data_IF_351405698547
#
_entry.id   IF_351405698547
#
_cell.length_a   1.000
_cell.length_b   1.000
_cell.length_c   1.000
_cell.angle_alpha   90.00
_cell.angle_beta   90.00
_cell.angle_gamma   90.00
#
_symmetry.space_group_name_H-M   'P 1'
#
loop_
_entity.id
_entity.type
_entity.pdbx_description
1 polymer ?
#
# COMPACT_ATOMS: atom_id res chain seq x y z
N UNK A 1 13.45 -27.78 0.31
CA UNK A 1 12.48 -26.96 -0.48
C UNK A 1 12.61 -25.30 0.22
N UNK A 2 13.58 -24.49 -0.20
CA UNK A 2 13.08 -23.43 0.44
C UNK A 2 11.90 -22.30 -0.31
N UNK A 3 11.00 -22.26 0.60
CA UNK A 3 10.33 -21.51 0.28
C UNK A 3 10.42 -20.25 0.14
N UNK A 4 10.51 -18.97 -0.47
CA UNK A 4 10.67 -17.49 -0.78
C UNK A 4 9.57 -17.60 -0.84
N UNK A 5 9.10 -16.41 0.22
CA UNK A 5 7.87 -16.17 0.51
C UNK A 5 7.88 -15.21 -0.38
N UNK A 6 6.76 -15.08 -1.12
CA UNK A 6 6.38 -14.04 -2.03
C UNK A 6 6.28 -12.41 -1.31
N UNK A 7 6.86 -11.35 -0.97
CA UNK A 7 7.00 -10.04 -0.42
C UNK A 7 5.15 -9.76 -1.33
N UNK A 8 4.51 -9.51 -0.07
CA UNK A 8 3.53 -8.51 -0.24
C UNK A 8 3.64 -7.16 0.50
N UNK A 9 2.44 -6.57 -0.01
CA UNK A 9 1.96 -4.91 0.02
C UNK A 9 0.94 -4.97 0.62
N UNK A 10 0.15 -4.43 1.50
CA UNK A 10 -0.93 -4.33 2.01
C UNK A 10 -2.17 -3.25 1.07
N UNK A 11 -3.08 -3.45 0.59
CA UNK A 11 -4.26 -2.33 0.32
C UNK A 11 -4.97 -1.54 1.23
N UNK A 12 -4.94 -2.34 2.22
CA UNK A 12 -5.92 -1.86 3.50
C UNK A 12 -5.28 -2.47 4.47
N UNK A 13 -6.76 -1.63 5.68
CA UNK A 13 -6.35 -2.30 7.16
C UNK A 13 -6.63 -3.46 8.06
N UNK A 14 -7.64 -4.16 6.90
CA UNK A 14 -8.17 -5.78 7.21
C UNK A 14 -7.04 -6.55 6.40
N UNK A 15 -7.06 -7.52 7.53
CA UNK A 15 -6.34 -9.03 7.81
C UNK A 15 -6.31 -9.46 6.22
N UNK A 16 -5.74 -9.60 5.43
CA UNK A 16 -5.51 -10.67 4.04
C UNK A 16 -5.90 -9.72 3.14
N UNK A 17 -5.79 -8.04 3.47
CA UNK A 17 -5.98 -7.25 2.62
C UNK A 17 -4.48 -6.92 1.37
N UNK A 18 -4.14 -7.84 1.23
CA UNK A 18 -2.37 -8.14 0.44
C UNK A 18 -2.49 -8.31 -0.99
N UNK A 19 -1.82 -7.57 -1.48
CA UNK A 19 -1.08 -8.01 -2.94
C UNK A 19 0.28 -8.54 -3.11
N UNK A 20 0.28 -9.58 -3.83
CA UNK A 20 2.16 -10.18 -3.87
C UNK A 20 2.66 -9.00 -4.74
N UNK A 21 3.84 -9.15 -4.36
CA UNK A 21 4.92 -8.16 -5.53
C UNK A 21 5.43 -8.86 -6.69
N UNK A 22 4.86 -8.47 -7.68
CA UNK A 22 4.99 -9.04 -9.27
C UNK A 22 6.79 -8.94 -9.66
N UNK A 23 7.32 -7.54 -9.50
CA UNK A 23 7.81 -6.97 -9.85
C UNK A 23 8.37 -5.56 -9.27
N UNK A 24 9.41 -4.96 -9.07
CA UNK A 24 10.25 -3.73 -8.39
C UNK A 24 11.06 -3.73 -9.95
N UNK A 25 11.02 -2.20 -9.64
CA UNK A 25 12.14 -1.53 -10.11
C UNK A 25 12.59 -0.13 -10.32
N UNK A 26 13.29 0.60 -10.30
CA UNK A 26 14.24 2.29 -9.77
C UNK A 26 13.99 2.13 -8.04
N UNK A 27 13.46 1.25 -7.10
CA UNK A 27 13.11 1.52 -5.96
C UNK A 27 14.34 2.23 -5.46
N UNK A 28 13.55 3.58 -4.70
CA UNK A 28 14.78 4.66 -4.22
C UNK A 28 14.87 5.56 -5.29
N UNK A 29 14.42 5.94 -6.62
CA UNK A 29 14.52 6.80 -7.69
C UNK A 29 13.54 7.65 -7.73
N UNK A 30 13.67 8.30 -8.42
CA UNK A 30 13.15 9.23 -9.30
C UNK A 30 11.58 8.70 -10.29
N UNK A 31 12.07 6.78 -10.76
CA UNK A 31 11.06 6.52 -11.49
C UNK A 31 10.83 4.96 -10.72
N UNK A 32 10.29 4.95 -9.38
CA UNK A 32 10.08 3.96 -8.54
C UNK A 32 8.88 3.31 -9.09
N UNK A 33 8.84 2.06 -9.23
CA UNK A 33 7.90 1.37 -10.00
C UNK A 33 7.75 -0.12 -9.44
N UNK A 34 6.62 -0.36 -8.51
CA UNK A 34 6.10 -1.60 -8.30
C UNK A 34 4.88 -1.94 -8.82
N UNK A 35 4.88 -3.39 -9.61
CA UNK A 35 3.52 -3.98 -10.01
C UNK A 35 3.49 -4.69 -9.23
N UNK A 36 2.04 -5.50 -8.90
CA UNK A 36 1.69 -6.04 -8.36
C UNK A 36 0.68 -7.25 -8.88
N UNK A 37 0.55 -7.90 -7.82
CA UNK A 37 -1.11 -9.23 -8.53
C UNK A 37 -1.38 -9.11 -7.52
N UNK A 38 -3.48 -9.12 -7.94
CA UNK A 38 -3.88 -9.77 -6.23
C UNK A 38 -4.81 -11.21 -7.47
N UNK A 39 -4.01 -12.06 -6.03
CA UNK A 39 -3.90 -13.60 -6.70
C UNK A 39 -4.97 -14.01 -5.69
N UNK A 40 -5.39 -15.74 -6.16
CA UNK A 40 -6.51 -16.44 -5.98
C UNK A 40 -5.85 -16.61 -4.53
N UNK A 41 -4.66 -16.61 -3.89
CA UNK A 41 -3.91 -16.68 -3.00
C UNK A 41 -4.18 -15.69 -2.03
N UNK A 42 -4.43 -14.45 -2.01
CA UNK A 42 -4.82 -13.35 -1.71
C UNK A 42 -5.63 -12.98 -1.30
N UNK A 43 -6.88 -13.85 -2.12
CA UNK A 43 -7.88 -13.59 -2.01
C UNK A 43 -8.31 -14.44 -0.79
N UNK A 44 -8.42 -15.81 -0.68
CA UNK A 44 -7.97 -16.81 0.48
C UNK A 44 -7.57 -16.20 1.69
N UNK A 45 -6.74 -15.18 1.67
CA UNK A 45 -5.99 -14.93 2.97
C UNK A 45 -6.82 -14.09 3.48
N UNK A 46 -7.62 -13.15 2.80
CA UNK A 46 -8.69 -12.30 3.14
C UNK A 46 -9.68 -12.70 4.21
N UNK A 47 -10.30 -14.03 2.90
CA UNK A 47 -11.87 -14.50 3.37
C UNK A 47 -11.42 -15.54 4.28
N UNK A 48 -10.54 -15.92 4.80
CA UNK A 48 -10.05 -17.22 6.11
C UNK A 48 -9.81 -15.66 7.17
N UNK A 49 -8.94 -14.78 7.11
CA UNK A 49 -8.38 -14.29 8.12
C UNK A 49 -9.07 -12.85 8.46
N UNK A 50 -10.16 -12.24 7.75
CA UNK A 50 -11.28 -11.52 7.94
C UNK A 50 -12.29 -12.12 7.86
N UNK A 51 -12.99 -12.75 6.93
CA UNK A 51 -14.58 -12.90 6.62
C UNK A 51 -14.28 -14.07 7.74
N UNK A 52 -13.43 -14.67 8.09
CA UNK A 52 -13.25 -16.54 8.91
C UNK A 52 -14.28 -17.16 8.11
N UNK A 53 -14.56 -17.37 6.83
CA UNK A 53 -14.91 -18.26 5.97
C UNK A 53 -14.42 -18.06 4.40
N UNK A 54 -13.88 -19.33 3.90
CA UNK A 54 -13.38 -19.42 2.68
C UNK A 54 -14.29 -19.95 1.65
N UNK A 55 -15.66 -19.23 0.67
CA UNK A 55 -15.98 -19.85 -0.41
C UNK A 55 -15.63 -19.10 -1.58
N UNK A 56 -16.07 -19.80 -2.40
CA UNK A 56 -15.75 -19.40 -4.30
C UNK A 56 -16.48 -18.22 -4.28
N UNK A 57 -17.31 -17.74 -3.85
CA UNK A 57 -18.11 -16.13 -3.71
C UNK A 57 -17.59 -15.55 -3.19
N UNK A 58 -16.55 -15.44 -1.72
CA UNK A 58 -16.12 -14.52 -1.05
C UNK A 58 -14.60 -14.48 -1.93
N UNK A 59 -14.05 -15.24 -2.49
CA UNK A 59 -12.74 -15.33 -3.43
C UNK A 59 -12.85 -14.62 -4.68
N UNK A 60 -14.09 -14.39 -5.00
CA UNK A 60 -14.58 -14.30 -6.40
C UNK A 60 -14.88 -12.87 -6.52
N UNK A 61 -15.44 -12.47 -5.56
CA UNK A 61 -15.58 -10.77 -4.71
C UNK A 61 -14.81 -10.26 -4.29
N UNK A 62 -13.68 -10.74 -3.47
CA UNK A 62 -12.49 -10.45 -3.11
C UNK A 62 -11.33 -9.86 -4.53
N UNK A 63 -11.19 -10.75 -5.32
CA UNK A 63 -10.17 -10.65 -6.63
C UNK A 63 -11.09 -9.95 -7.85
N UNK A 64 -12.37 -9.09 -7.35
CA UNK A 64 -12.89 -7.75 -7.86
C UNK A 64 -12.56 -6.59 -6.89
N UNK A 65 -12.21 -6.62 -6.48
CA UNK A 65 -11.71 -5.79 -5.53
C UNK A 65 -10.80 -4.22 -6.81
N UNK A 66 -11.09 -2.96 -7.16
CA UNK A 66 -10.88 -2.02 -8.35
C UNK A 66 -9.27 -1.61 -7.33
N UNK A 67 -8.47 -2.40 -7.89
CA UNK A 67 -7.04 -1.96 -7.45
C UNK A 67 -6.19 -1.31 -8.41
N UNK A 68 -5.45 -0.34 -8.36
CA UNK A 68 -4.26 -0.60 -9.53
C UNK A 68 -3.56 -0.96 -9.32
N UNK A 69 -2.71 -1.91 -9.46
CA UNK A 69 -1.93 -3.30 -9.66
C UNK A 69 -0.27 -2.51 -9.90
N UNK A 70 -0.32 -1.49 -10.27
CA UNK A 70 0.79 -0.91 -10.14
C UNK A 70 1.06 0.63 -9.43
N UNK A 71 1.92 0.55 -8.82
CA UNK A 71 2.39 2.01 -7.68
C UNK A 71 4.18 2.51 -8.42
N UNK A 72 3.96 3.36 -8.35
CA UNK A 72 4.67 4.52 -8.78
C UNK A 72 5.38 5.17 -7.56
N UNK A 73 6.73 5.83 -7.73
CA UNK A 73 7.15 7.07 -6.92
C UNK A 73 8.29 7.67 -7.48
N UNK A 74 8.13 8.87 -6.94
CA UNK A 74 9.36 10.09 -7.15
C UNK A 74 10.09 10.38 -5.91
N UNK A 75 10.72 9.75 -5.55
CA UNK A 75 11.83 9.69 -4.33
C UNK A 75 12.20 10.46 -3.92
N UNK A 76 12.70 11.40 -4.88
CA UNK A 76 12.72 12.91 -4.72
C UNK A 76 11.96 13.80 -4.55
N UNK A 77 11.00 13.92 -5.27
CA UNK A 77 9.90 14.85 -5.14
C UNK A 77 8.73 14.41 -3.97
N UNK A 78 8.99 13.07 -3.63
CA UNK A 78 7.96 12.52 -2.41
C UNK A 78 6.43 12.34 -3.20
N UNK A 79 6.28 12.69 -4.61
CA UNK A 79 5.64 12.00 -4.96
C UNK A 79 5.08 10.56 -5.42
N UNK A 80 3.61 9.98 -5.59
CA UNK A 80 3.65 8.35 -5.29
C UNK A 80 1.81 8.45 -6.02
N UNK A 81 1.36 6.93 -6.30
CA UNK A 81 0.40 6.58 -6.55
C UNK A 81 0.33 5.34 -5.57
N UNK A 82 -0.89 5.05 -5.20
CA UNK A 82 -1.46 3.79 -4.53
C UNK A 82 -2.12 2.63 -4.67
N UNK A 83 -2.56 1.80 -4.36
CA UNK A 83 -3.12 0.67 -5.13
C UNK A 83 -4.66 0.93 -5.20
N UNK A 84 -5.16 2.20 -4.61
CA UNK A 84 -6.22 2.69 -4.92
C UNK A 84 -6.05 3.30 -6.26
N UNK A 85 -5.30 3.70 -6.75
CA UNK A 85 -5.03 4.82 -7.50
C UNK A 85 -4.72 6.05 -7.16
N UNK A 86 -4.78 6.64 -5.96
CA UNK A 86 -4.68 7.88 -5.37
C UNK A 86 -3.50 8.27 -5.53
N UNK A 87 -3.31 9.81 -5.64
CA UNK A 87 -1.98 10.40 -6.00
C UNK A 87 -1.78 10.90 -4.72
N UNK A 88 -0.55 10.32 -4.06
CA UNK A 88 -0.15 10.86 -2.72
C UNK A 88 0.87 12.02 -2.79
N UNK A 89 1.25 12.70 -1.77
CA UNK A 89 2.72 13.28 -1.69
C UNK A 89 2.85 13.02 -0.14
N UNK A 90 4.50 12.37 -0.07
CA UNK A 90 5.29 12.12 1.03
C UNK A 90 6.20 13.68 1.57
N UNK A 91 5.75 14.47 2.37
CA UNK A 91 6.41 15.30 2.50
C UNK A 91 7.65 15.53 3.76
N UNK A 92 7.79 14.14 4.86
CA UNK A 92 8.95 14.29 5.57
C UNK A 92 8.24 13.94 6.98
N UNK A 93 8.74 13.80 8.53
CA UNK A 93 8.56 13.62 9.02
C UNK A 93 7.98 14.54 10.06
N UNK A 94 6.72 13.98 10.54
CA UNK A 94 5.83 15.58 11.47
C UNK A 94 6.60 16.12 12.33
N UNK A 95 6.68 17.50 11.84
CA UNK A 95 7.43 18.45 12.87
C UNK A 95 6.46 18.78 14.44
N UNK A 96 4.89 18.27 14.57
CA UNK A 96 4.71 18.35 15.32
C UNK A 96 4.88 17.01 16.19
N UNK A 97 4.99 16.96 17.43
CA UNK A 97 5.42 16.58 18.58
C UNK A 97 4.61 15.68 19.17
N UNK A 98 2.90 16.25 19.24
CA UNK A 98 1.55 15.49 19.79
C UNK A 98 1.18 14.71 18.51
N UNK A 99 1.43 14.73 17.03
CA UNK A 99 0.63 14.51 16.06
C UNK A 99 0.45 12.66 16.00
N UNK A 100 -0.48 12.52 16.07
CA UNK A 100 -0.64 10.88 15.50
C UNK A 100 -0.43 10.28 14.96
N UNK A 101 0.50 10.90 13.44
CA UNK A 101 1.18 10.12 12.81
C UNK A 101 2.64 10.69 12.30
N UNK A 102 3.82 9.85 12.20
CA UNK A 102 5.25 10.19 12.15
C UNK A 102 5.96 10.85 11.25
N UNK A 103 5.07 10.64 9.86
CA UNK A 103 5.17 11.48 8.72
C UNK A 103 3.97 12.27 8.36
N UNK A 104 4.30 13.29 7.40
CA UNK A 104 3.10 14.11 6.66
C UNK A 104 2.93 13.40 5.60
N UNK A 105 2.05 12.73 4.85
CA UNK A 105 0.92 12.44 3.64
C UNK A 105 -0.07 13.16 3.39
N UNK A 106 0.22 13.66 2.17
CA UNK A 106 -1.30 14.34 1.43
C UNK A 106 -1.93 13.57 0.70
N UNK A 107 -3.27 13.63 0.06
CA UNK A 107 -3.88 13.46 -0.96
C UNK A 107 -3.67 14.48 -1.60
N UNK A 108 -3.47 14.59 -2.69
CA UNK A 108 -3.55 15.85 -3.26
C UNK A 108 -4.12 15.74 -4.51
N UNK A 109 -5.39 14.69 -4.77
CA UNK A 109 -6.67 14.90 -5.43
C UNK A 109 -7.72 15.47 -4.62
N UNK A 110 -7.39 15.49 -3.31
CA UNK A 110 -8.59 15.66 -2.47
C UNK A 110 -7.90 16.91 -1.18
N UNK A 111 -6.78 17.37 -1.67
CA UNK A 111 -5.83 18.18 -0.56
C UNK A 111 -6.04 17.85 1.04
N UNK A 112 -6.16 16.57 1.16
CA UNK A 112 -6.21 15.86 2.43
C UNK A 112 -5.24 15.67 2.88
N UNK A 113 -4.13 15.75 4.21
CA UNK A 113 -3.68 15.60 5.05
C UNK A 113 -4.18 14.08 6.05
N UNK A 114 -3.38 13.34 5.44
CA UNK A 114 -3.44 11.54 6.52
C UNK A 114 -3.38 11.85 7.68
N UNK A 115 -4.57 11.53 8.49
CA UNK A 115 -4.86 11.88 10.45
C UNK A 115 -4.28 10.94 11.04
N UNK A 116 -3.69 9.76 9.90
CA UNK A 116 -3.24 8.46 10.81
C UNK A 116 -4.52 7.68 11.48
N UNK A 117 -5.58 7.78 11.32
CA UNK A 117 -6.86 7.27 11.47
C UNK A 117 -6.95 5.85 10.63
N UNK A 118 -7.48 4.91 11.19
CA UNK A 118 -7.50 3.56 10.20
C UNK A 118 -8.41 3.86 9.12
N UNK A 119 -9.40 5.08 9.03
CA UNK A 119 -10.21 5.37 8.05
C UNK A 119 -9.32 6.25 7.25
N UNK A 120 -8.43 7.07 7.25
CA UNK A 120 -7.42 7.68 6.46
C UNK A 120 -6.69 7.00 5.74
N UNK A 121 -6.47 5.43 5.95
CA UNK A 121 -5.66 4.62 5.05
C UNK A 121 -3.91 4.80 5.39
N UNK A 122 -3.67 5.48 6.15
CA UNK A 122 -2.13 6.24 6.50
C UNK A 122 -1.19 4.83 6.58
N UNK A 123 -1.57 3.82 7.51
CA UNK A 123 -0.59 3.03 7.66
C UNK A 123 -0.06 2.45 6.19
N UNK A 124 -0.85 2.00 5.48
CA UNK A 124 -1.16 1.26 3.90
C UNK A 124 -0.31 2.40 2.94
N UNK A 125 -0.65 2.66 3.34
CA UNK A 125 -0.16 4.15 2.28
C UNK A 125 1.78 4.91 2.23
N UNK A 126 1.59 4.59 3.76
CA UNK A 126 3.00 4.43 4.06
C UNK A 126 3.56 3.70 3.94
N UNK A 127 3.11 2.22 4.09
CA UNK A 127 3.88 1.10 3.72
C UNK A 127 4.40 0.77 2.56
N UNK A 128 3.45 1.22 1.27
CA UNK A 128 3.33 1.22 0.07
C UNK A 128 4.69 2.51 -0.96
N UNK A 129 4.30 3.45 -0.10
CA UNK A 129 5.58 4.22 -0.05
C UNK A 129 6.99 4.05 0.35
N UNK A 130 7.04 3.40 1.81
CA UNK A 130 8.47 2.84 2.12
C UNK A 130 8.82 1.87 1.25
N UNK A 131 7.62 0.88 0.72
CA UNK A 131 8.31 -0.04 -0.31
C UNK A 131 8.89 0.70 -1.62
N UNK A 132 8.37 1.49 -2.42
CA UNK A 132 8.60 2.67 -2.96
C UNK A 132 9.91 3.55 -2.57
N UNK A 133 10.07 3.89 -2.04
CA UNK A 133 11.00 4.75 -1.48
C UNK A 133 11.58 4.94 -0.40
N UNK A 134 12.32 3.45 0.26
CA UNK A 134 12.62 2.99 1.36
C UNK A 134 13.88 4.43 1.84
N UNK A 135 14.84 5.13 1.15
CA UNK A 135 15.95 5.63 1.74
C UNK A 135 14.89 7.24 2.58
N UNK A 136 13.54 7.64 2.36
CA UNK A 136 13.06 8.54 2.71
C UNK A 136 12.52 8.25 3.90
N UNK A 137 12.44 7.08 4.55
CA UNK A 137 11.65 7.32 5.45
C UNK A 137 12.56 5.92 7.09
N UNK A 138 12.86 7.06 7.90
CA UNK A 138 14.08 6.31 8.73
C UNK A 138 13.71 7.38 10.15
#
# INVERSE_FOLDING_TARGET
MTHTTAKTLYYGGRAGMEVTIVKASGIGSSHARILTGHTRRNAIAFCRDYVGKVTEDCIAKELQTPLHLEITANCRTGKFTTLYGANMRFQGRNPDADATTDYLISDTDDNVVLDGSGASGYDYTLDQFKALCPNRVR
#
